data_IF_113983564931
#
_entry.id   IF_113983564931
#
_cell.length_a   1.000
_cell.length_b   1.000
_cell.length_c   1.000
_cell.angle_alpha   90.00
_cell.angle_beta   90.00
_cell.angle_gamma   90.00
#
_symmetry.space_group_name_H-M   'P 1'
#
loop_
_entity.id
_entity.type
_entity.pdbx_description
1 polymer ?
#
# COMPACT_ATOMS: atom_id res chain seq x y z
N UNK A 1 14.84 3.52 -33.95
CA UNK A 1 13.55 3.80 -33.72
C UNK A 1 13.19 2.38 -32.63
N UNK A 2 14.06 0.95 -33.15
CA UNK A 2 13.68 0.08 -32.29
C UNK A 2 14.47 -0.02 -30.90
N UNK A 3 15.83 1.09 -30.38
CA UNK A 3 16.01 1.11 -29.47
C UNK A 3 15.20 1.47 -28.32
N UNK A 4 14.23 3.00 -28.59
CA UNK A 4 13.91 3.62 -27.58
C UNK A 4 12.70 1.98 -27.25
N UNK A 5 11.48 2.02 -28.32
CA UNK A 5 11.11 0.52 -28.05
C UNK A 5 10.97 -0.45 -26.81
N UNK A 6 12.18 -0.73 -26.95
CA UNK A 6 12.87 -2.13 -26.23
C UNK A 6 13.14 -1.14 -24.58
N UNK A 7 13.32 -0.30 -24.41
CA UNK A 7 13.41 0.63 -23.33
C UNK A 7 12.16 0.64 -22.70
N UNK A 8 11.28 1.19 -23.22
CA UNK A 8 9.80 1.55 -22.87
C UNK A 8 9.23 0.06 -22.57
N UNK A 9 9.39 -1.14 -23.17
CA UNK A 9 8.59 -2.26 -22.96
C UNK A 9 9.39 -3.05 -21.85
N UNK A 10 10.88 -3.02 -21.39
CA UNK A 10 11.34 -3.33 -20.34
C UNK A 10 11.13 -2.14 -19.07
N UNK A 11 10.90 -0.75 -18.97
CA UNK A 11 10.79 -0.48 -18.17
C UNK A 11 9.05 -0.70 -17.77
N UNK A 12 8.27 -1.15 -18.74
CA UNK A 12 6.63 -1.46 -17.94
C UNK A 12 6.75 -2.92 -17.36
N UNK A 13 7.61 -3.91 -17.55
CA UNK A 13 7.58 -5.22 -17.36
C UNK A 13 7.88 -5.15 -15.61
N UNK A 14 9.09 -4.37 -15.60
CA UNK A 14 9.28 -4.02 -14.08
C UNK A 14 8.82 -3.43 -13.05
N UNK A 15 7.73 -2.30 -13.34
CA UNK A 15 6.69 -1.61 -13.08
C UNK A 15 5.74 -2.96 -12.72
N UNK A 16 5.02 -3.60 -13.86
CA UNK A 16 4.25 -4.46 -13.55
C UNK A 16 4.17 -5.32 -12.32
N UNK A 17 6.45 -6.22 -12.66
CA UNK A 17 6.63 -7.05 -11.18
C UNK A 17 6.63 -6.67 -10.04
N UNK A 18 6.84 -4.41 -10.06
CA UNK A 18 6.84 -4.01 -8.50
C UNK A 18 5.30 -4.07 -7.73
N UNK A 19 4.53 -3.43 -8.81
CA UNK A 19 3.16 -3.30 -8.31
C UNK A 19 2.44 -5.11 -8.08
N UNK A 20 2.53 -5.81 -8.57
CA UNK A 20 2.43 -7.56 -8.21
C UNK A 20 3.10 -7.89 -7.10
N UNK A 21 4.68 -7.43 -6.70
CA UNK A 21 5.36 -7.84 -5.17
C UNK A 21 4.16 -6.49 -4.32
N UNK A 22 3.73 -5.36 -4.51
CA UNK A 22 3.38 -4.48 -3.66
C UNK A 22 2.50 -5.25 -3.73
N UNK A 23 1.55 -5.46 -4.44
CA UNK A 23 0.12 -6.35 -4.14
C UNK A 23 0.16 -7.88 -3.03
N UNK A 24 1.56 -8.44 -3.18
CA UNK A 24 1.51 -9.35 -2.70
C UNK A 24 1.93 -9.26 -0.65
N UNK A 25 2.42 -8.17 -0.92
CA UNK A 25 3.27 -7.01 0.44
C UNK A 25 1.87 -6.97 1.29
N UNK A 26 0.94 -6.02 0.41
CA UNK A 26 -0.10 -5.81 1.19
C UNK A 26 -1.24 -7.23 2.13
N UNK A 27 -1.59 -8.68 1.18
CA UNK A 27 -2.01 -9.63 1.62
C UNK A 27 -1.32 -10.08 2.68
N UNK A 28 -0.14 -9.84 2.88
CA UNK A 28 1.01 -10.73 3.73
C UNK A 28 1.16 -9.70 4.68
N UNK A 29 1.48 -8.38 5.19
CA UNK A 29 0.72 -7.56 6.03
C UNK A 29 -0.44 -7.43 6.54
N UNK A 30 -1.76 -7.41 5.82
CA UNK A 30 -2.72 -6.91 6.00
C UNK A 30 -2.74 -8.47 6.85
N UNK A 31 -3.13 -9.85 6.62
CA UNK A 31 -3.24 -11.32 7.26
C UNK A 31 -2.24 -11.37 8.26
N UNK A 32 -1.30 -10.68 8.23
CA UNK A 32 -0.43 -10.14 9.84
C UNK A 32 -1.64 -9.45 10.65
N UNK A 33 -1.62 -8.38 10.50
CA UNK A 33 -3.03 -7.74 10.86
C UNK A 33 -3.97 -7.81 11.63
N UNK A 34 -4.78 -8.92 10.63
CA UNK A 34 -5.76 -9.78 10.80
C UNK A 34 -6.15 -10.79 12.30
N UNK A 35 -4.43 -11.72 11.94
CA UNK A 35 -4.16 -13.02 12.74
C UNK A 35 -3.46 -12.28 13.86
N UNK A 36 -2.73 -11.58 14.44
CA UNK A 36 -1.99 -11.13 15.09
C UNK A 36 -2.04 -9.44 15.31
N UNK A 37 -2.96 -9.14 15.52
CA UNK A 37 -3.49 -7.34 15.48
C UNK A 37 -2.52 -7.01 17.05
N UNK A 38 -2.29 -7.68 18.58
CA UNK A 38 -1.87 -7.26 18.99
C UNK A 38 -0.15 -7.10 18.83
N UNK A 39 0.12 -7.95 18.17
CA UNK A 39 2.24 -7.94 17.36
C UNK A 39 1.79 -6.05 16.71
N UNK A 40 0.89 -6.33 15.31
CA UNK A 40 1.01 -5.39 14.91
C UNK A 40 0.94 -3.93 15.64
N UNK A 41 0.14 -3.63 16.53
CA UNK A 41 0.01 -2.72 17.82
C UNK A 41 1.59 -1.71 18.22
N UNK A 42 1.95 -3.48 18.56
CA UNK A 42 3.26 -3.52 19.78
C UNK A 42 4.62 -3.28 18.63
N UNK A 43 4.89 -3.50 17.64
CA UNK A 43 5.67 -3.42 16.43
C UNK A 43 5.20 -1.93 16.01
N UNK A 44 4.45 -1.42 15.93
CA UNK A 44 3.95 -0.03 15.66
C UNK A 44 3.99 1.11 16.61
N UNK A 45 4.18 0.56 17.65
CA UNK A 45 4.31 1.34 18.82
C UNK A 45 2.74 2.03 19.37
N UNK A 46 1.56 1.42 18.50
CA UNK A 46 0.22 2.21 18.81
C UNK A 46 -0.35 2.55 20.36
N UNK A 47 0.25 2.38 21.67
CA UNK A 47 0.18 2.33 22.53
C UNK A 47 0.21 1.25 23.23
N UNK A 48 0.07 0.99 24.84
CA UNK A 48 0.12 -0.14 25.50
C UNK A 48 -0.93 -0.76 26.24
N UNK A 49 -1.15 -1.40 26.86
CA UNK A 49 -2.19 -2.19 27.35
C UNK A 49 -3.22 -2.66 26.22
N UNK A 50 -3.89 -3.84 26.36
CA UNK A 50 -5.22 -4.28 26.18
C UNK A 50 -6.16 -3.81 25.46
N UNK A 51 -6.48 -3.15 24.34
CA UNK A 51 -7.93 -2.66 24.20
C UNK A 51 -8.19 -2.93 22.59
N UNK A 52 -9.54 -3.66 22.92
CA UNK A 52 -10.37 -4.21 22.01
C UNK A 52 -11.25 -3.73 20.70
N UNK A 53 -11.16 -2.32 21.24
CA UNK A 53 -11.38 -1.03 19.74
C UNK A 53 -10.19 -0.86 19.01
N UNK A 54 -8.81 -0.91 19.19
CA UNK A 54 -7.81 -0.97 19.26
C UNK A 54 -7.69 -1.93 18.12
N UNK A 55 -7.55 -3.20 18.54
CA UNK A 55 -7.17 -4.56 17.63
C UNK A 55 -8.45 -4.80 17.14
N UNK A 56 -9.62 -4.32 16.91
CA UNK A 56 -10.40 -4.45 15.72
C UNK A 56 -10.25 -3.49 14.68
N UNK A 57 -9.90 -2.31 14.98
CA UNK A 57 -9.26 -1.23 14.28
C UNK A 57 -8.20 -1.77 13.26
N UNK A 58 -7.02 -2.39 13.64
CA UNK A 58 -6.60 -2.83 13.57
C UNK A 58 -6.72 -4.13 12.25
N UNK A 59 -7.18 -5.13 12.82
CA UNK A 59 -8.02 -6.48 11.68
C UNK A 59 -8.62 -5.46 10.65
N UNK A 60 -9.81 -4.55 10.83
CA UNK A 60 -10.33 -3.88 9.60
C UNK A 60 -9.32 -3.37 8.76
N UNK A 61 -8.27 -2.67 9.25
CA UNK A 61 -6.89 -2.39 8.24
C UNK A 61 -6.61 -3.03 7.63
N UNK A 62 -6.33 -4.44 8.24
CA UNK A 62 -5.92 -5.88 7.73
C UNK A 62 -6.61 -6.52 6.88
N UNK A 63 -8.02 -6.63 6.58
CA UNK A 63 -9.00 -7.09 6.01
C UNK A 63 -8.94 -6.17 4.50
N UNK A 64 -8.85 -4.69 5.02
CA UNK A 64 -8.62 -3.71 3.24
C UNK A 64 -7.47 -3.62 2.74
N UNK A 65 -6.11 -4.14 3.16
CA UNK A 65 -5.41 -4.45 2.45
C UNK A 65 -5.00 -5.25 1.99
N UNK A 66 -5.70 -7.06 2.67
CA UNK A 66 -5.65 -7.98 1.72
C UNK A 66 -6.93 -7.83 0.43
N UNK A 67 -7.62 -7.44 0.81
CA UNK A 67 -8.84 -6.78 -0.80
C UNK A 67 -8.44 -6.14 -1.81
N UNK A 68 -7.65 -5.13 -1.28
CA UNK A 68 -6.81 -4.05 -2.26
C UNK A 68 -5.62 -5.13 -3.03
N UNK A 69 -4.73 -6.02 -2.24
CA UNK A 69 -3.65 -6.65 -3.06
C UNK A 69 -4.76 -7.59 -3.48
N UNK A 70 -5.82 -8.32 -3.43
CA UNK A 70 -6.37 -9.18 -3.93
C UNK A 70 -7.58 -9.14 -4.89
N UNK A 71 -7.99 -7.58 -4.95
CA UNK A 71 -8.63 -7.01 -6.05
C UNK A 71 -7.50 -6.93 -7.45
N UNK A 72 -6.13 -6.20 -6.52
CA UNK A 72 -5.18 -6.06 -7.88
C UNK A 72 -4.61 -7.49 -8.50
N UNK A 73 -4.47 -8.09 -7.89
CA UNK A 73 -3.85 -9.75 -8.30
C UNK A 73 -5.18 -10.56 -8.82
N UNK A 74 -6.41 -10.68 -8.87
CA UNK A 74 -7.43 -11.00 -9.48
C UNK A 74 -7.90 -9.89 -10.83
N UNK A 75 -7.75 -9.17 -10.73
CA UNK A 75 -7.67 -8.59 -12.22
C UNK A 75 -7.24 -8.79 -13.43
N UNK A 76 -8.07 -9.63 -13.99
CA UNK A 76 -7.47 -10.29 -15.40
C UNK A 76 -7.15 -9.18 -16.45
N UNK A 77 -7.26 -8.30 -16.28
CA UNK A 77 -7.32 -7.27 -17.43
C UNK A 77 -6.54 -5.72 -17.10
N UNK A 78 -6.14 -5.26 -17.55
CA UNK A 78 -5.04 -3.64 -17.15
C UNK A 78 -5.91 -2.61 -16.68
N UNK A 79 -7.59 -2.81 -16.96
CA UNK A 79 -8.34 -1.23 -16.67
C UNK A 79 -8.74 -1.94 -15.48
N UNK A 80 -8.89 -3.06 -14.82
CA UNK A 80 -8.82 -3.61 -13.34
C UNK A 80 -7.81 -2.97 -12.41
N UNK A 81 -6.75 -3.49 -12.75
CA UNK A 81 -5.26 -3.20 -12.06
C UNK A 81 -5.11 -2.05 -12.36
N UNK A 82 -5.15 -0.96 -12.68
CA UNK A 82 -5.47 0.18 -13.10
C UNK A 82 -6.53 0.60 -11.53
N UNK A 83 -7.81 0.50 -11.61
CA UNK A 83 -8.77 1.05 -10.84
C UNK A 83 -7.96 0.57 -9.69
N UNK A 84 -7.77 -0.92 -8.96
CA UNK A 84 -7.31 -1.18 -7.85
C UNK A 84 -5.66 -0.21 -7.31
N UNK A 85 -5.27 -0.04 -8.11
CA UNK A 85 -4.29 0.53 -7.81
C UNK A 85 -4.22 2.27 -7.37
N UNK A 86 -5.64 2.89 -8.60
CA UNK A 86 -6.04 4.45 -7.58
C UNK A 86 -6.46 3.95 -6.36
N UNK A 87 -7.60 2.89 -6.60
CA UNK A 87 -7.88 3.37 -5.11
C UNK A 87 -6.63 3.04 -3.88
N UNK A 88 -5.93 1.78 -4.06
CA UNK A 88 -5.26 1.77 -2.87
C UNK A 88 -4.13 2.86 -2.76
N UNK A 89 -3.45 3.61 -3.56
CA UNK A 89 -3.00 4.91 -3.96
C UNK A 89 -4.03 6.04 -2.85
N UNK A 90 -5.13 5.76 -3.47
CA UNK A 90 -5.96 6.85 -2.59
C UNK A 90 -5.93 6.81 -1.29
N UNK A 91 -6.27 5.75 -0.50
CA UNK A 91 -6.06 5.18 1.07
C UNK A 91 -5.05 5.08 1.32
N UNK A 92 -3.82 4.94 1.07
CA UNK A 92 -2.84 5.13 1.29
C UNK A 92 -1.94 6.75 2.13
N UNK A 93 -3.07 7.72 0.86
CA UNK A 93 -2.54 8.73 1.34
C UNK A 93 -3.75 9.59 2.20
N UNK A 94 -4.81 8.91 2.59
CA UNK A 94 -5.64 9.04 3.47
C UNK A 94 -5.08 8.99 4.79
N UNK A 95 -4.49 7.62 5.23
CA UNK A 95 -3.84 7.15 6.01
C UNK A 95 -2.51 7.41 6.03
N UNK A 96 -1.99 8.14 5.74
CA UNK A 96 -0.51 8.43 5.40
C UNK A 96 -1.08 10.26 6.28
N UNK A 97 -2.21 10.92 5.54
CA UNK A 97 -2.45 12.14 6.24
C UNK A 97 -2.95 12.24 7.85
N UNK A 98 -3.95 10.86 7.80
CA UNK A 98 -4.38 10.30 9.30
C UNK A 98 -3.34 10.24 10.28
N UNK A 99 -2.57 9.48 9.81
CA UNK A 99 -1.24 8.86 10.39
C UNK A 99 -0.43 10.55 10.83
N UNK A 100 -0.32 11.46 10.17
CA UNK A 100 0.78 12.94 9.97
C UNK A 100 -0.25 13.64 10.96
N UNK A 101 -1.66 13.57 10.92
CA UNK A 101 -2.51 14.42 12.19
C UNK A 101 -2.46 13.59 13.81
N UNK A 102 -2.82 12.59 13.93
CA UNK A 102 -2.23 11.91 14.71
C UNK A 102 -0.48 11.70 15.37
N UNK A 103 0.30 12.26 14.55
CA UNK A 103 1.71 12.32 14.87
C UNK A 103 2.17 12.92 16.12
N UNK A 104 1.72 13.82 16.95
CA UNK A 104 2.47 14.01 18.04
C UNK A 104 1.95 12.83 19.52
N UNK A 105 1.07 11.46 18.81
CA UNK A 105 0.66 10.49 20.12
C UNK A 105 1.19 9.37 19.15
N UNK A 106 2.69 9.53 18.19
CA UNK A 106 3.16 8.62 17.66
C UNK A 106 4.91 8.30 17.54
N UNK A 107 5.65 7.40 17.59
CA UNK A 107 6.89 7.52 17.59
C UNK A 107 7.21 8.02 16.24
N UNK A 108 8.44 8.69 15.36
CA UNK A 108 9.12 9.01 14.22
C UNK A 108 9.20 8.42 13.95
N UNK A 109 9.99 6.90 14.02
CA UNK A 109 10.38 6.28 13.18
C UNK A 109 9.23 5.79 12.40
N UNK A 110 8.08 5.12 13.09
CA UNK A 110 6.81 4.75 12.64
C UNK A 110 5.98 6.03 11.52
N UNK A 111 5.94 6.86 11.68
CA UNK A 111 5.69 8.05 10.97
C UNK A 111 6.53 7.96 9.49
N UNK A 112 7.79 7.80 10.27
CA UNK A 112 8.69 8.01 9.06
C UNK A 112 8.96 6.55 8.24
N UNK A 113 8.70 5.38 8.85
CA UNK A 113 8.17 4.22 8.29
C UNK A 113 6.80 4.24 6.88
N UNK A 114 5.92 4.73 7.53
CA UNK A 114 5.00 4.69 7.07
C UNK A 114 4.89 5.74 5.99
N UNK A 115 5.56 7.23 5.95
CA UNK A 115 5.45 8.25 4.91
C UNK A 115 6.33 7.74 3.80
N UNK A 116 7.51 6.71 4.37
CA UNK A 116 8.63 6.38 3.36
C UNK A 116 8.09 5.35 2.29
N UNK A 117 6.93 4.17 2.69
CA UNK A 117 6.47 3.14 2.27
C UNK A 117 5.35 3.54 1.47
N UNK A 118 4.55 4.56 1.94
CA UNK A 118 3.56 4.84 1.47
C UNK A 118 3.75 6.11 0.22
N UNK A 119 5.04 6.99 0.90
CA UNK A 119 5.71 8.23 -0.38
C UNK A 119 6.53 7.38 -1.72
N UNK A 120 7.01 6.35 -1.73
CA UNK A 120 7.47 5.17 -2.46
C UNK A 120 6.44 4.63 -3.39
N UNK A 121 5.15 3.90 -2.88
CA UNK A 121 3.73 3.11 -2.93
C UNK A 121 3.16 5.10 -4.00
N UNK A 122 3.46 5.84 -3.15
CA UNK A 122 2.82 6.72 -4.21
C UNK A 122 4.01 7.51 -5.67
N UNK A 123 4.46 7.51 -5.08
CA UNK A 123 6.32 7.76 -5.93
C UNK A 123 5.58 6.79 -7.60
N UNK A 124 5.54 5.76 -6.83
CA UNK A 124 5.29 4.44 -7.93
C UNK A 124 3.89 4.78 -8.95
N UNK A 125 2.60 4.99 -7.88
CA UNK A 125 1.55 5.24 -8.37
C UNK A 125 1.70 6.46 -9.00
N UNK A 126 1.83 7.29 -8.56
CA UNK A 126 2.25 8.59 -9.49
C UNK A 126 2.81 8.44 -10.91
N UNK A 127 3.82 7.69 -10.93
CA UNK A 127 4.73 7.58 -11.80
C UNK A 127 3.38 6.78 -13.26
N UNK A 128 3.15 5.39 -12.46
CA UNK A 128 2.16 4.94 -13.78
C UNK A 128 0.93 5.51 -13.49
N UNK A 129 0.13 6.20 -13.03
CA UNK A 129 -0.98 7.18 -13.81
C UNK A 129 -0.33 8.49 -14.31
N UNK A 130 0.68 9.09 -14.09
CA UNK A 130 1.46 9.54 -15.43
C UNK A 130 1.64 9.10 -16.46
N UNK A 131 1.78 8.63 -16.56
CA UNK A 131 2.24 6.94 -17.48
C UNK A 131 0.68 6.73 -18.72
N UNK A 132 -0.10 6.37 -17.94
CA UNK A 132 -1.34 5.63 -18.24
C UNK A 132 -2.23 7.23 -18.95
N UNK A 133 -1.63 8.41 -18.44
CA UNK A 133 -2.56 9.52 -19.19
C UNK A 133 -1.44 10.02 -20.28
N UNK A 134 -0.29 9.89 -20.40
CA UNK A 134 0.19 10.22 -21.89
C UNK A 134 0.81 9.07 -22.32
N UNK A 135 0.38 8.15 -22.41
CA UNK A 135 0.42 6.96 -23.73
C UNK A 135 1.60 5.56 -23.30
#
# INVERSE_FOLDING_TARGET
MEIDDRGKTEGRDRLDGAMKNLARGRIAFGLAALTAPKLTVRLMQMGSGDDAGRDYLVRAFGAREVALGAGYLLSGDESGRRLWTRLGFGIDVLDTLSAAKTRPGLPLWVTAATVGIAGGCAGLGAAKVARDLMG
#
